data_IF_388650887832
#
_entry.id   IF_388650887832
#
_cell.length_a   1.000
_cell.length_b   1.000
_cell.length_c   1.000
_cell.angle_alpha   90.00
_cell.angle_beta   90.00
_cell.angle_gamma   90.00
#
_symmetry.space_group_name_H-M   'P 1'
#
loop_
_entity.id
_entity.type
_entity.pdbx_description
1 polymer ?
#
# COMPACT_ATOMS: atom_id res chain seq x y z
N UNK A 1 7.02 -5.71 -25.00
CA UNK A 1 7.72 -4.54 -24.33
C UNK A 1 9.25 -5.58 -24.46
N UNK A 2 9.99 -4.64 -23.92
CA UNK A 2 11.37 -4.96 -24.08
C UNK A 2 11.75 -5.26 -22.27
N UNK A 3 13.21 -5.47 -21.68
CA UNK A 3 13.47 -5.47 -20.54
C UNK A 3 13.44 -4.12 -19.53
N UNK A 4 13.69 -2.68 -20.47
CA UNK A 4 13.73 -1.51 -19.72
C UNK A 4 12.64 -1.32 -19.59
N UNK A 5 11.20 -1.94 -20.45
CA UNK A 5 10.25 -0.97 -20.03
C UNK A 5 9.53 -1.24 -19.12
N UNK A 6 10.07 -2.62 -18.27
CA UNK A 6 9.31 -3.44 -16.90
C UNK A 6 10.34 -2.36 -15.71
N UNK A 7 11.63 -2.08 -16.36
CA UNK A 7 12.22 -1.30 -15.18
C UNK A 7 12.06 -0.49 -15.13
N UNK A 8 11.69 0.74 -16.12
CA UNK A 8 11.23 2.12 -16.21
C UNK A 8 9.90 2.11 -15.61
N UNK A 9 9.12 0.93 -15.96
CA UNK A 9 7.77 0.77 -15.23
C UNK A 9 7.83 0.75 -13.14
N UNK A 10 9.05 -0.41 -13.17
CA UNK A 10 9.65 0.04 -11.72
C UNK A 10 9.31 1.22 -10.70
N UNK A 11 10.68 2.21 -11.41
CA UNK A 11 11.36 3.09 -11.00
C UNK A 11 9.97 4.12 -10.88
N UNK A 12 8.94 3.99 -12.10
CA UNK A 12 7.94 5.35 -12.21
C UNK A 12 7.07 5.06 -10.97
N UNK A 13 6.74 3.73 -10.28
CA UNK A 13 6.06 3.57 -9.35
C UNK A 13 6.94 3.54 -8.02
N UNK A 14 8.37 3.78 -8.64
CA UNK A 14 8.93 4.01 -6.93
C UNK A 14 9.04 3.04 -5.69
N UNK A 15 9.02 1.89 -7.20
CA UNK A 15 9.53 0.44 -6.14
C UNK A 15 11.00 0.78 -5.45
N UNK A 16 11.15 0.17 -3.91
CA UNK A 16 12.19 0.23 -3.64
C UNK A 16 13.32 -0.41 -4.27
N UNK A 17 14.53 0.15 -4.51
CA UNK A 17 15.49 -0.41 -5.36
C UNK A 17 16.31 -1.52 -3.91
N UNK A 18 16.30 -1.71 -3.21
CA UNK A 18 16.73 -2.62 -2.50
C UNK A 18 15.57 -4.07 -2.66
N UNK A 19 14.50 -3.67 -2.54
CA UNK A 19 13.80 -4.55 -3.07
C UNK A 19 14.10 -5.30 -4.64
N UNK A 20 14.07 -4.71 -5.51
CA UNK A 20 14.41 -5.07 -6.29
C UNK A 20 15.56 -5.59 -6.86
N UNK A 21 16.88 -5.39 -5.75
CA UNK A 21 18.31 -5.85 -6.29
C UNK A 21 17.85 -7.25 -5.42
N UNK A 22 16.97 -7.48 -4.47
CA UNK A 22 16.79 -8.77 -3.77
C UNK A 22 15.86 -9.83 -4.90
N UNK A 23 14.97 -9.31 -5.86
CA UNK A 23 14.41 -9.79 -6.89
C UNK A 23 15.51 -10.40 -7.82
N UNK A 24 15.99 -9.39 -8.15
CA UNK A 24 17.34 -9.72 -9.69
C UNK A 24 18.22 -10.57 -8.86
N UNK A 25 18.89 -10.62 -7.60
CA UNK A 25 19.60 -11.66 -7.31
C UNK A 25 18.67 -12.98 -7.14
N UNK A 26 17.33 -13.35 -6.69
CA UNK A 26 17.00 -14.73 -6.90
C UNK A 26 16.61 -15.46 -8.06
N UNK A 27 16.55 -14.08 -9.57
CA UNK A 27 16.40 -14.74 -10.70
C UNK A 27 17.66 -14.80 -11.31
N UNK A 28 19.25 -14.74 -10.73
CA UNK A 28 20.42 -14.90 -10.95
C UNK A 28 20.84 -13.53 -12.22
N UNK A 29 20.29 -12.31 -12.14
CA UNK A 29 20.24 -11.58 -13.14
C UNK A 29 21.04 -10.21 -11.89
N UNK A 30 22.15 -9.95 -13.11
CA UNK A 30 22.85 -8.54 -12.58
C UNK A 30 22.27 -7.44 -12.14
N UNK A 31 22.60 -6.97 -10.80
CA UNK A 31 22.11 -5.96 -10.31
C UNK A 31 23.14 -4.83 -10.57
N UNK A 32 22.90 -3.59 -9.80
CA UNK A 32 23.62 -2.24 -10.31
C UNK A 32 23.42 -1.57 -8.95
N UNK A 33 24.10 -0.54 -9.00
CA UNK A 33 23.77 0.63 -7.44
C UNK A 33 22.86 1.47 -7.42
N UNK A 34 22.56 1.76 -8.61
CA UNK A 34 21.19 2.50 -8.57
C UNK A 34 20.15 2.04 -9.71
N UNK A 35 19.42 3.09 -10.15
CA UNK A 35 18.39 2.97 -11.14
C UNK A 35 18.95 3.39 -12.63
N UNK A 36 19.73 4.12 -12.84
CA UNK A 36 20.47 4.46 -14.32
C UNK A 36 21.42 3.71 -14.44
N UNK A 37 22.22 3.14 -13.57
CA UNK A 37 23.40 2.16 -13.87
C UNK A 37 22.66 0.80 -14.44
N UNK A 38 21.32 0.55 -14.08
CA UNK A 38 20.64 -0.70 -14.12
C UNK A 38 20.14 -0.50 -15.28
N UNK A 39 19.44 0.53 -16.01
CA UNK A 39 18.80 0.74 -17.11
C UNK A 39 19.70 0.78 -18.15
N UNK A 40 20.58 1.10 -17.73
CA UNK A 40 21.89 0.91 -18.88
C UNK A 40 22.30 -0.34 -19.24
N UNK A 41 22.46 -1.07 -17.88
CA UNK A 41 22.91 -2.56 -17.83
C UNK A 41 21.82 -3.33 -19.27
N UNK A 42 20.60 -3.16 -19.15
CA UNK A 42 19.32 -3.47 -19.32
C UNK A 42 19.38 -3.00 -20.76
N UNK A 43 19.86 -1.79 -21.33
CA UNK A 43 19.24 -1.06 -22.49
C UNK A 43 19.64 -1.71 -23.71
N UNK A 44 19.97 -2.41 -23.63
CA UNK A 44 19.78 -3.48 -25.15
C UNK A 44 19.67 -4.70 -25.25
N UNK A 45 19.29 -5.17 -23.69
CA UNK A 45 19.16 -6.81 -23.70
C UNK A 45 17.76 -7.21 -23.74
N UNK A 46 18.06 -8.24 -25.05
CA UNK A 46 16.75 -9.11 -26.05
C UNK A 46 16.54 -10.35 -25.75
N UNK A 47 16.92 -10.80 -24.34
CA UNK A 47 16.69 -12.15 -24.25
C UNK A 47 15.91 -12.42 -23.65
N UNK A 48 14.87 -13.42 -23.73
CA UNK A 48 13.98 -13.76 -23.59
C UNK A 48 13.48 -14.13 -21.94
N UNK A 49 14.30 -14.76 -21.50
CA UNK A 49 14.79 -15.25 -19.71
C UNK A 49 14.37 -14.16 -19.19
N UNK A 50 15.96 -13.13 -19.66
CA UNK A 50 15.91 -11.64 -18.96
C UNK A 50 13.99 -10.78 -18.75
N UNK A 51 13.86 -11.14 -19.92
CA UNK A 51 12.52 -10.62 -19.92
C UNK A 51 11.34 -10.81 -19.72
N UNK A 52 11.27 -12.50 -19.39
CA UNK A 52 10.44 -12.86 -18.97
C UNK A 52 10.65 -12.85 -16.94
N UNK A 53 11.60 -12.80 -16.96
CA UNK A 53 11.64 -12.67 -15.10
C UNK A 53 11.83 -10.83 -14.70
N UNK A 54 11.47 -9.76 -16.09
CA UNK A 54 11.47 -9.09 -15.22
C UNK A 54 9.76 -8.16 -15.49
N UNK A 55 9.19 -8.81 -16.31
CA UNK A 55 7.92 -8.90 -16.24
C UNK A 55 7.38 -9.85 -15.00
N UNK A 56 7.86 -10.66 -15.06
CA UNK A 56 7.33 -11.39 -13.77
C UNK A 56 7.42 -10.72 -12.36
N UNK A 57 8.98 -10.00 -11.75
CA UNK A 57 9.24 -8.96 -10.84
C UNK A 57 7.93 -8.10 -10.93
N UNK A 58 7.74 -7.67 -12.17
CA UNK A 58 6.70 -6.01 -12.34
C UNK A 58 5.68 -6.49 -11.96
N UNK A 59 5.06 -7.66 -12.47
CA UNK A 59 3.82 -7.67 -12.06
C UNK A 59 3.23 -8.39 -10.48
N UNK A 60 4.22 -9.16 -10.70
CA UNK A 60 4.08 -9.05 -8.52
C UNK A 60 4.37 -7.82 -7.85
N UNK A 61 5.03 -6.97 -8.11
CA UNK A 61 4.94 -5.82 -7.39
C UNK A 61 3.85 -4.63 -8.26
N UNK A 62 3.55 -5.17 -9.61
CA UNK A 62 2.12 -4.61 -9.31
C UNK A 62 0.64 -4.94 -8.94
N UNK A 63 0.89 -6.41 -8.57
CA UNK A 63 -0.12 -6.99 -7.63
C UNK A 63 -0.11 -7.03 -6.08
N UNK A 64 1.24 -7.09 -5.32
CA UNK A 64 1.37 -7.60 -4.26
C UNK A 64 2.55 -6.64 -2.92
N UNK A 65 2.55 -5.45 -3.46
CA UNK A 65 4.04 -4.20 -3.09
C UNK A 65 3.08 -4.18 -1.84
N UNK A 66 3.87 -3.33 -1.55
CA UNK A 66 3.03 -2.37 -0.41
C UNK A 66 1.67 -1.86 -0.46
N UNK A 67 0.79 -2.22 0.37
CA UNK A 67 -0.60 -2.18 0.53
C UNK A 67 -1.15 -1.72 1.54
N UNK A 68 -1.99 -0.69 1.93
CA UNK A 68 -3.02 -0.49 2.84
C UNK A 68 -4.64 -1.30 2.50
N UNK A 69 -4.44 -2.64 2.77
CA UNK A 69 -5.82 -2.97 2.95
C UNK A 69 -7.66 -3.14 4.01
N UNK A 70 -7.82 -2.39 3.20
CA UNK A 70 -9.33 -1.92 4.28
C UNK A 70 -10.11 -3.23 4.04
N UNK A 71 -10.48 -3.57 5.15
CA UNK A 71 -11.73 -4.79 5.53
C UNK A 71 -13.40 -3.92 5.87
N UNK A 72 -14.11 -4.42 5.00
CA UNK A 72 -15.36 -4.34 5.05
C UNK A 72 -16.14 -5.91 4.66
N UNK A 73 -17.59 -5.44 5.15
CA UNK A 73 -18.65 -6.48 4.42
C UNK A 73 -19.76 -6.08 4.08
N UNK A 74 -20.53 -6.40 3.25
CA UNK A 74 -21.92 -6.43 2.98
C UNK A 74 -22.91 -6.41 3.83
N UNK A 75 -23.63 -5.32 3.70
CA UNK A 75 -24.68 -5.67 5.19
C UNK A 75 -25.78 -6.44 5.05
N UNK A 76 -25.94 -7.02 3.72
CA UNK A 76 -27.16 -7.75 3.61
C UNK A 76 -26.99 -8.46 2.32
N UNK A 77 -26.29 -9.92 2.31
CA UNK A 77 -25.53 -10.87 1.80
C UNK A 77 -26.41 -11.13 0.07
N UNK A 78 -27.79 -10.17 0.41
CA UNK A 78 -28.60 -11.01 -1.00
C UNK A 78 -28.47 -9.61 -2.16
N UNK A 79 -27.72 -9.07 -1.42
CA UNK A 79 -27.23 -7.91 -2.94
C UNK A 79 -25.75 -8.33 -3.68
N UNK A 80 -25.56 -9.57 -2.56
CA UNK A 80 -24.28 -9.98 -3.42
C UNK A 80 -24.11 -10.67 -4.66
N UNK A 81 -25.43 -10.57 -5.35
CA UNK A 81 -25.46 -10.88 -6.74
C UNK A 81 -25.77 -10.11 -7.38
N UNK A 82 -26.04 -8.76 -7.39
CA UNK A 82 -26.06 -7.54 -7.70
C UNK A 82 -24.82 -6.78 -7.56
N UNK A 83 -24.13 -7.02 -6.39
CA UNK A 83 -22.58 -5.82 -6.23
C UNK A 83 -21.99 -6.46 -7.49
N UNK A 84 -21.94 -8.10 -7.54
CA UNK A 84 -21.29 -8.79 -8.41
C UNK A 84 -21.48 -8.02 -9.99
N UNK A 85 -22.75 -8.30 -10.37
CA UNK A 85 -23.11 -7.87 -11.90
C UNK A 85 -22.30 -5.93 -12.12
N UNK A 86 -22.47 -5.21 -11.01
CA UNK A 86 -21.93 -3.86 -10.93
C UNK A 86 -20.47 -3.78 -11.16
N UNK A 87 -19.63 -4.57 -9.95
CA UNK A 87 -18.34 -4.07 -10.23
C UNK A 87 -18.17 -5.14 -11.86
N UNK A 88 -18.52 -6.27 -12.49
CA UNK A 88 -18.30 -6.89 -13.70
C UNK A 88 -18.67 -5.34 -14.73
N UNK A 89 -19.46 -4.73 -14.52
CA UNK A 89 -19.72 -3.74 -15.64
C UNK A 89 -18.97 -2.17 -15.09
N UNK A 90 -18.21 -2.48 -14.30
CA UNK A 90 -17.26 -0.98 -14.13
C UNK A 90 -16.42 -0.36 -15.32
N UNK A 91 -16.20 -1.51 -15.89
CA UNK A 91 -15.25 -1.25 -17.65
C UNK A 91 -16.33 -0.23 -18.52
N UNK A 92 -15.68 1.18 -18.30
CA UNK A 92 -16.13 1.86 -19.76
C UNK A 92 -15.11 1.70 -20.62
N UNK A 93 -15.40 1.05 -21.80
CA UNK A 93 -14.67 1.12 -22.88
C UNK A 93 -15.09 2.67 -23.49
N UNK A 94 -15.58 3.56 -23.28
CA UNK A 94 -15.90 4.75 -23.85
C UNK A 94 -15.32 5.62 -23.37
N UNK A 95 -14.57 5.69 -21.93
CA UNK A 95 -14.32 6.84 -21.16
C UNK A 95 -12.82 7.15 -22.06
N UNK A 96 -12.54 7.88 -22.18
CA UNK A 96 -10.78 8.82 -22.61
C UNK A 96 -9.89 8.26 -21.90
N UNK A 97 -10.12 8.19 -20.44
CA UNK A 97 -8.97 7.84 -19.13
C UNK A 97 -8.71 6.56 -19.51
N UNK A 98 -10.00 5.70 -19.33
CA UNK A 98 -9.47 4.26 -19.98
C UNK A 98 -8.87 3.72 -21.13
N UNK A 99 -9.29 4.15 -22.35
CA UNK A 99 -8.56 4.12 -23.94
C UNK A 99 -6.58 4.66 -23.27
N UNK A 100 -6.87 5.95 -22.90
CA UNK A 100 -4.89 5.79 -22.30
C UNK A 100 -4.46 4.85 -21.35
N UNK A 101 -5.28 4.81 -20.55
CA UNK A 101 -4.45 3.48 -19.45
C UNK A 101 -4.42 2.21 -19.31
N UNK A 102 -5.50 1.62 -20.63
CA UNK A 102 -5.66 -0.09 -21.40
C UNK A 102 -4.25 0.34 -22.39
N UNK A 103 -4.37 0.87 -22.84
CA UNK A 103 -3.11 1.19 -24.22
C UNK A 103 -1.58 0.66 -23.68
N UNK A 104 -1.22 1.32 -22.56
CA UNK A 104 -0.11 0.52 -21.38
C UNK A 104 0.10 -0.01 -20.72
N UNK A 105 -1.34 -0.28 -20.24
CA UNK A 105 -1.23 -1.69 -18.97
C UNK A 105 -0.84 -2.76 -19.43
N UNK A 106 -0.52 -3.42 -18.56
CA UNK A 106 -0.03 -3.24 -17.23
C UNK A 106 0.63 -2.38 -16.59
N UNK A 107 1.75 -1.67 -17.74
CA UNK A 107 2.82 -0.17 -17.62
C UNK A 107 2.28 0.70 -17.52
N UNK A 108 2.67 2.11 -16.40
CA UNK A 108 2.29 3.44 -16.33
C UNK A 108 2.52 3.83 -17.99
N UNK A 109 1.28 5.05 -17.66
CA UNK A 109 1.90 6.06 -18.66
C UNK A 109 3.19 6.29 -18.76
N UNK A 110 3.40 7.51 -19.92
CA UNK A 110 4.81 8.26 -19.48
C UNK A 110 4.90 9.27 -18.95
N UNK A 111 5.84 9.14 -18.31
CA UNK A 111 5.85 10.52 -17.35
C UNK A 111 6.05 12.03 -17.90
N UNK A 112 6.44 11.91 -19.12
CA UNK A 112 5.96 13.07 -19.84
C UNK A 112 4.73 13.56 -20.53
N UNK A 113 4.06 12.53 -20.38
CA UNK A 113 2.61 12.65 -19.88
C UNK A 113 1.83 13.19 -18.62
N UNK A 114 2.83 12.52 -17.57
CA UNK A 114 2.52 12.79 -16.22
C UNK A 114 2.11 14.22 -15.85
N UNK A 115 3.08 15.53 -16.36
CA UNK A 115 3.30 16.32 -16.03
C UNK A 115 2.01 17.87 -16.07
N UNK A 116 0.94 17.30 -17.22
CA UNK A 116 0.14 18.36 -17.28
C UNK A 116 -1.20 17.77 -17.33
N UNK A 117 -1.38 16.55 -17.64
CA UNK A 117 -2.89 16.43 -17.53
C UNK A 117 -3.89 15.72 -15.94
N UNK A 118 -4.46 16.62 -15.58
CA UNK A 118 -5.38 16.12 -14.35
C UNK A 118 -5.76 14.66 -14.62
N UNK A 119 -5.61 13.71 -14.40
CA UNK A 119 -6.29 12.60 -14.26
C UNK A 119 -6.38 11.87 -12.98
N UNK A 120 -7.11 12.63 -11.81
CA UNK A 120 -7.12 11.84 -10.80
C UNK A 120 -8.84 10.96 -10.38
N UNK A 121 -9.16 10.52 -11.51
CA UNK A 121 -10.35 10.39 -10.85
C UNK A 121 -10.21 8.86 -10.89
N UNK A 122 -10.15 7.66 -10.49
CA UNK A 122 -9.96 6.28 -10.65
C UNK A 122 -10.97 5.55 -11.59
N UNK A 123 -10.26 4.98 -12.49
CA UNK A 123 -11.06 4.04 -13.59
C UNK A 123 -10.60 2.68 -13.97
N UNK A 124 -11.58 1.97 -13.64
CA UNK A 124 -11.57 0.87 -13.58
C UNK A 124 -11.14 0.05 -15.15
N UNK A 125 -9.83 -0.81 -15.14
CA UNK A 125 -9.15 -1.22 -16.60
C UNK A 125 -8.72 -2.82 -16.48
N UNK A 126 -9.26 -3.42 -15.42
CA UNK A 126 -9.33 -4.85 -15.30
C UNK A 126 -10.00 -5.65 -14.26
N UNK A 127 -10.77 -6.59 -14.57
CA UNK A 127 -11.48 -7.68 -13.58
C UNK A 127 -10.87 -8.91 -13.75
N UNK A 128 -10.97 -9.50 -12.46
CA UNK A 128 -10.39 -10.86 -13.04
C UNK A 128 -11.13 -11.98 -11.36
N UNK A 129 -11.95 -13.43 -12.06
CA UNK A 129 -12.87 -14.08 -10.99
C UNK A 129 -11.80 -15.25 -10.91
N UNK A 130 -11.67 -15.44 -9.53
CA UNK A 130 -10.92 -16.45 -8.86
C UNK A 130 -11.69 -17.20 -7.52
N UNK A 131 -12.28 -18.25 -8.22
CA UNK A 131 -13.72 -18.80 -7.28
C UNK A 131 -14.44 -18.14 -6.86
N UNK A 132 -15.07 -17.85 -5.54
CA UNK A 132 -16.10 -17.01 -5.04
C UNK A 132 -15.81 -15.58 -5.03
N UNK A 133 -14.29 -14.84 -5.40
CA UNK A 133 -14.06 -13.86 -5.39
C UNK A 133 -14.14 -12.66 -7.04
N UNK A 134 -14.42 -11.89 -7.22
CA UNK A 134 -13.87 -11.01 -7.98
C UNK A 134 -13.05 -9.84 -7.76
N UNK A 135 -12.11 -9.59 -8.38
CA UNK A 135 -10.83 -8.61 -8.11
C UNK A 135 -10.72 -7.61 -9.35
N UNK A 136 -10.94 -6.13 -8.94
CA UNK A 136 -11.05 -5.46 -9.86
C UNK A 136 -9.84 -4.70 -9.75
N UNK A 137 -8.94 -3.98 -10.58
CA UNK A 137 -8.04 -3.13 -10.75
C UNK A 137 -8.58 -2.00 -11.62
N UNK A 138 -8.19 -0.79 -10.27
CA UNK A 138 -8.43 0.55 -10.73
C UNK A 138 -7.63 1.20 -10.91
N UNK A 139 -7.39 2.35 -11.84
CA UNK A 139 -6.22 2.92 -11.70
C UNK A 139 -6.07 4.84 -12.06
N UNK A 140 -5.53 5.65 -11.41
CA UNK A 140 -5.13 6.95 -12.06
C UNK A 140 -4.29 7.69 -11.13
N UNK A 141 -3.96 9.07 -11.58
CA UNK A 141 -2.47 9.68 -11.33
C UNK A 141 -3.20 10.32 -9.91
N UNK A 142 -2.50 9.91 -8.84
CA UNK A 142 -2.70 10.20 -7.21
C UNK A 142 -1.21 11.26 -7.23
N UNK A 143 -1.82 12.56 -6.37
CA UNK A 143 -0.40 13.19 -5.99
C UNK A 143 0.20 12.69 -4.99
N UNK A 144 1.54 12.70 -4.68
CA UNK A 144 1.86 12.58 -3.75
C UNK A 144 3.19 14.07 -3.27
N UNK A 145 3.17 14.31 -1.98
CA UNK A 145 3.43 15.56 -1.74
C UNK A 145 5.45 15.16 -1.92
N UNK A 146 6.35 15.76 -2.49
CA UNK A 146 7.55 15.81 -2.63
C UNK A 146 8.22 17.38 -2.01
N UNK A 147 9.28 17.08 -1.14
CA UNK A 147 10.18 17.91 -0.88
C UNK A 147 11.28 18.18 -1.07
N UNK A 148 11.73 18.84 -1.24
CA UNK A 148 12.89 19.58 -1.68
C UNK A 148 13.48 20.99 -1.27
N UNK A 149 14.87 20.71 -1.11
CA UNK A 149 15.77 22.05 -0.87
C UNK A 149 15.29 23.03 -1.71
N UNK A 150 15.46 23.96 -1.85
CA UNK A 150 15.83 25.21 -3.00
C UNK A 150 16.67 25.75 -2.28
N UNK A 151 17.78 25.52 -3.64
CA UNK A 151 19.10 26.19 -3.56
C UNK A 151 18.79 27.42 -3.99
N UNK A 152 19.32 28.33 -3.12
CA UNK A 152 19.19 29.70 -2.88
C UNK A 152 19.66 30.91 -4.36
N UNK A 153 21.16 30.40 -4.35
CA UNK A 153 21.51 30.61 -5.59
C UNK A 153 20.97 30.30 -6.56
N UNK A 154 20.16 29.60 -7.29
CA UNK A 154 19.47 29.47 -8.21
C UNK A 154 18.15 30.34 -8.69
N UNK A 155 17.90 31.37 -7.54
CA UNK A 155 16.91 32.01 -7.77
C UNK A 155 17.79 33.52 -7.90
N UNK A 156 16.72 34.40 -8.51
CA UNK A 156 16.50 35.79 -8.67
C UNK A 156 17.53 36.88 -8.03
N UNK A 157 18.45 37.32 -7.91
CA UNK A 157 19.10 38.43 -6.87
C UNK A 157 18.07 39.16 -6.12
N UNK A 158 17.00 39.47 -6.66
CA UNK A 158 16.04 40.36 -5.66
C UNK A 158 15.06 39.05 -4.92
N UNK A 159 14.81 37.93 -5.39
CA UNK A 159 14.42 36.52 -4.15
C UNK A 159 15.47 36.60 -3.33
N UNK A 160 16.51 36.67 -4.05
CA UNK A 160 17.82 36.07 -2.99
C UNK A 160 18.01 36.79 -1.85
N UNK A 161 17.74 38.20 -1.84
CA UNK A 161 17.99 39.06 -0.85
C UNK A 161 16.56 38.75 0.16
N UNK A 162 15.51 38.89 -0.54
CA UNK A 162 14.10 38.84 0.26
C UNK A 162 14.15 37.39 0.97
N UNK A 163 14.77 36.07 0.65
CA UNK A 163 14.71 35.29 1.15
C UNK A 163 16.14 34.94 2.60
N UNK A 164 16.47 36.04 1.83
CA UNK A 164 18.24 35.96 3.30
C UNK A 164 17.83 35.92 4.78
N UNK A 165 16.79 36.13 5.04
CA UNK A 165 16.69 35.71 6.43
C UNK A 165 16.60 34.08 6.93
N UNK A 166 16.29 33.49 5.80
CA UNK A 166 15.66 31.99 6.21
C UNK A 166 17.25 30.80 6.04
N UNK A 167 16.89 30.14 7.20
CA UNK A 167 18.35 29.16 6.99
C UNK A 167 18.66 28.29 5.89
N UNK A 168 16.99 28.03 5.73
CA UNK A 168 16.86 26.72 4.57
C UNK A 168 15.55 27.25 4.14
N UNK A 169 14.89 27.13 2.96
CA UNK A 169 14.16 27.03 2.20
C UNK A 169 13.43 25.53 1.49
N UNK A 170 12.09 25.20 1.49
CA UNK A 170 11.94 24.24 1.37
C UNK A 170 10.92 24.14 0.45
N UNK A 171 11.15 23.72 -0.83
CA UNK A 171 9.85 23.58 -1.98
C UNK A 171 9.25 21.96 -1.48
N UNK A 172 7.49 22.34 -1.90
CA UNK A 172 6.61 21.32 -1.66
C UNK A 172 6.22 21.17 -3.16
N UNK A 173 6.19 20.34 -3.52
CA UNK A 173 5.26 20.20 -5.23
C UNK A 173 4.62 18.80 -5.35
N UNK A 174 3.43 18.95 -5.77
CA UNK A 174 3.14 17.43 -6.34
C UNK A 174 4.08 16.72 -7.31
N UNK A 175 4.07 15.66 -6.91
CA UNK A 175 4.53 14.72 -8.04
C UNK A 175 3.54 13.90 -7.85
N UNK A 176 2.96 13.16 -9.39
CA UNK A 176 1.89 12.76 -9.84
C UNK A 176 2.54 10.87 -10.19
N UNK A 177 2.05 10.29 -9.53
CA UNK A 177 2.23 8.81 -9.64
C UNK A 177 1.09 8.04 -10.31
N UNK A 178 1.11 7.12 -11.22
CA UNK A 178 0.29 6.16 -11.26
C UNK A 178 -0.29 4.68 -10.11
N UNK A 179 -1.13 5.01 -9.81
CA UNK A 179 -1.38 4.07 -8.58
C UNK A 179 -2.37 2.97 -9.41
N UNK A 180 -2.40 1.37 -8.47
CA UNK A 180 -3.27 0.48 -9.16
C UNK A 180 -3.88 -0.18 -8.30
N UNK A 181 -4.86 0.60 -7.67
CA UNK A 181 -5.66 -0.15 -6.61
C UNK A 181 -6.55 -1.24 -6.31
N UNK A 182 -6.98 -1.91 -5.69
CA UNK A 182 -7.53 -3.37 -5.91
C UNK A 182 -8.95 -3.27 -5.26
N UNK A 183 -9.93 -3.83 -5.50
CA UNK A 183 -11.05 -3.94 -5.06
C UNK A 183 -11.39 -5.52 -4.95
N UNK A 184 -11.22 -5.93 -4.44
CA UNK A 184 -11.29 -7.53 -3.93
C UNK A 184 -13.10 -8.11 -3.04
N UNK A 185 -13.64 -8.64 -3.95
CA UNK A 185 -15.27 -9.09 -3.35
C UNK A 185 -15.72 -10.58 -3.53
N UNK A 186 -15.85 -10.90 -1.94
CA UNK A 186 -16.27 -12.28 -2.06
C UNK A 186 -17.64 -12.54 -2.11
N UNK A 187 -18.26 -13.10 -3.18
CA UNK A 187 -19.84 -12.87 -3.28
C UNK A 187 -20.56 -14.06 -2.62
N UNK A 188 -20.01 -15.05 -1.92
CA UNK A 188 -21.00 -15.89 -1.18
C UNK A 188 -20.33 -15.35 0.38
N UNK A 189 -19.55 -14.80 0.98
CA UNK A 189 -19.01 -14.58 2.52
C UNK A 189 -19.68 -12.65 2.64
N UNK A 190 -19.69 -12.33 1.26
CA UNK A 190 -19.97 -10.73 1.23
C UNK A 190 -18.66 -10.02 1.52
N UNK A 191 -17.26 -10.54 2.03
CA UNK A 191 -16.22 -9.82 2.06
C UNK A 191 -16.16 -8.67 1.09
N UNK A 192 -15.09 -7.58 1.40
CA UNK A 192 -14.51 -6.79 0.30
C UNK A 192 -14.03 -5.93 1.05
N UNK A 193 -12.63 -6.29 0.19
CA UNK A 193 -11.42 -5.62 0.66
C UNK A 193 -11.36 -4.50 -0.47
N UNK A 194 -10.44 -3.14 0.08
CA UNK A 194 -10.23 -1.87 -0.76
C UNK A 194 -8.42 -2.08 -0.48
N UNK A 195 -7.93 -2.12 -1.16
CA UNK A 195 -6.65 -2.39 -1.58
C UNK A 195 -5.90 -0.65 -2.34
N UNK A 196 -5.38 -0.30 -1.69
CA UNK A 196 -4.49 0.85 -2.03
C UNK A 196 -2.96 0.62 -1.79
N UNK A 197 -2.94 1.00 -3.17
CA UNK A 197 -1.10 1.13 -3.72
C UNK A 197 -0.42 2.50 -3.07
N UNK A 198 0.80 1.91 -3.25
CA UNK A 198 1.85 3.21 -2.92
C UNK A 198 1.30 3.92 -1.35
N UNK A 199 1.05 2.75 -0.39
CA UNK A 199 0.35 3.33 0.66
C UNK A 199 1.32 4.06 1.66
N UNK A 200 2.47 3.58 1.63
CA UNK A 200 3.58 3.95 2.30
C UNK A 200 3.71 5.59 2.07
N UNK A 201 3.57 6.24 0.62
CA UNK A 201 3.97 7.47 1.14
C UNK A 201 2.13 8.49 1.18
N UNK A 202 1.45 7.95 1.93
CA UNK A 202 0.02 8.59 2.33
C UNK A 202 0.36 8.41 4.12
N UNK A 203 -0.03 9.59 4.41
CA UNK A 203 -0.60 9.55 5.50
C UNK A 203 -2.07 8.76 5.75
N UNK A 204 -2.82 8.60 7.27
CA UNK A 204 -3.89 7.91 7.69
C UNK A 204 -4.77 8.99 7.01
N UNK A 205 -4.95 9.97 7.04
CA UNK A 205 -6.44 10.55 6.12
C UNK A 205 -6.88 10.75 5.04
N UNK A 206 -4.88 10.52 4.60
CA UNK A 206 -5.14 10.07 2.72
C UNK A 206 -5.58 9.29 2.43
N UNK A 207 -4.92 7.75 3.10
CA UNK A 207 -5.37 6.43 2.92
C UNK A 207 -6.79 6.52 3.31
N UNK A 208 -7.79 6.70 4.47
CA UNK A 208 -9.27 6.67 4.46
C UNK A 208 -9.73 7.44 3.97
N UNK A 209 -9.83 8.29 3.22
CA UNK A 209 -10.26 9.15 1.86
C UNK A 209 -9.92 8.15 0.66
N UNK A 210 -8.83 7.34 0.73
CA UNK A 210 -8.70 6.42 -0.64
C UNK A 210 -9.94 5.72 -0.25
N UNK A 211 -10.01 4.80 0.49
CA UNK A 211 -10.99 3.94 0.68
C UNK A 211 -12.15 4.32 0.95
N UNK A 212 -12.53 5.61 1.36
CA UNK A 212 -13.70 6.00 1.19
C UNK A 212 -14.29 6.18 -0.10
N UNK A 213 -13.86 6.78 -0.71
CA UNK A 213 -13.70 7.53 -2.46
C UNK A 213 -14.06 5.82 -3.56
N UNK A 214 -13.32 4.99 -2.75
CA UNK A 214 -13.95 3.79 -3.58
C UNK A 214 -15.66 2.78 -3.38
N UNK A 215 -15.77 2.88 -1.58
CA UNK A 215 -16.95 2.82 -0.97
C UNK A 215 -18.31 3.64 -1.49
N UNK A 216 -17.57 5.01 -2.05
CA UNK A 216 -18.75 5.72 -2.54
C UNK A 216 -18.91 5.62 -3.86
N UNK A 217 -18.40 5.68 -4.77
CA UNK A 217 -17.77 4.87 -5.99
C UNK A 217 -19.21 4.04 -6.29
N UNK A 218 -18.55 1.98 -5.21
CA UNK A 218 -19.41 1.10 -5.51
C UNK A 218 -21.10 1.48 -5.06
N UNK A 219 -20.99 2.23 -3.69
CA UNK A 219 -22.78 3.15 -3.64
C UNK A 219 -23.63 3.95 -4.66
N UNK A 220 -22.86 4.55 -5.25
CA UNK A 220 -23.14 5.35 -6.37
C UNK A 220 -23.97 4.66 -7.67
N UNK A 221 -22.68 3.88 -8.27
CA UNK A 221 -23.04 2.96 -9.25
C UNK A 221 -24.06 1.69 -8.81
N UNK A 222 -24.07 1.14 -7.46
CA UNK A 222 -24.85 0.06 -7.53
C UNK A 222 -26.51 1.30 -7.62
N UNK A 223 -26.81 1.91 -7.00
CA UNK A 223 -27.67 2.64 -6.69
C UNK A 223 -27.98 2.89 -7.90
N UNK A 224 -27.33 3.28 -8.96
CA UNK A 224 -27.59 3.91 -10.60
C UNK A 224 -27.88 2.64 -11.22
N UNK A 225 -27.62 1.40 -10.63
CA UNK A 225 -28.63 0.25 -11.69
C UNK A 225 -29.71 -0.59 -11.00
N UNK A 226 -29.78 -0.33 -9.43
CA UNK A 226 -31.01 -0.98 -8.73
C UNK A 226 -31.71 -0.05 -7.98
N UNK A 227 -31.75 1.37 -8.46
CA UNK A 227 -32.37 2.38 -7.30
C UNK A 227 -32.73 2.02 -5.85
N UNK A 228 -31.50 1.54 -5.18
CA UNK A 228 -31.44 1.69 -3.83
C UNK A 228 -29.81 1.93 -3.62
N UNK A 229 -29.48 2.20 -2.81
CA UNK A 229 -28.34 2.33 -1.99
C UNK A 229 -27.99 0.59 -1.13
N UNK A 230 -26.94 0.08 -1.89
CA UNK A 230 -26.02 -1.01 -0.93
C UNK A 230 -24.90 -0.30 0.41
N UNK A 231 -25.42 -0.97 1.69
CA UNK A 231 -24.81 -0.84 2.90
C UNK A 231 -23.42 -1.48 2.93
N UNK A 232 -22.35 -0.88 3.75
CA UNK A 232 -20.71 -1.90 3.67
C UNK A 232 -20.69 -1.61 5.17
N UNK A 233 -20.77 -2.33 5.73
CA UNK A 233 -19.92 -2.65 7.29
C UNK A 233 -18.63 -2.97 7.39
N UNK A 234 -17.65 -1.83 8.30
CA UNK A 234 -16.40 -1.84 7.88
C UNK A 234 -15.85 -2.89 9.06
N UNK A 235 -15.48 -3.79 8.53
CA UNK A 235 -14.43 -4.69 9.60
C UNK A 235 -13.49 -4.10 10.64
N UNK A 236 -13.96 -4.19 11.97
CA UNK A 236 -13.12 -3.88 13.05
C UNK A 236 -12.08 -5.10 13.13
N UNK A 237 -10.55 -4.54 13.03
CA UNK A 237 -9.40 -5.40 13.40
C UNK A 237 -8.50 -5.20 14.81
N UNK A 238 -9.34 -4.31 15.26
CA UNK A 238 -8.38 -3.50 16.51
C UNK A 238 -7.59 -4.80 17.25
N UNK A 239 -8.45 -6.09 18.07
CA UNK A 239 -8.22 -7.64 18.42
C UNK A 239 -6.72 -8.09 17.75
N UNK A 240 -7.08 -7.82 16.16
CA UNK A 240 -5.65 -8.20 15.87
C UNK A 240 -4.41 -7.88 16.35
N UNK A 241 -4.30 -7.00 17.05
CA UNK A 241 -2.72 -6.11 18.02
C UNK A 241 -2.56 -7.24 19.22
N UNK A 242 -3.27 -7.37 19.80
CA UNK A 242 -3.23 -8.39 20.56
C UNK A 242 -3.05 -9.81 20.39
N UNK A 243 -3.44 -10.14 19.22
CA UNK A 243 -2.99 -11.70 18.88
C UNK A 243 -1.69 -11.61 17.88
N UNK A 244 -1.71 -10.68 17.10
CA UNK A 244 -0.18 -10.65 16.68
C UNK A 244 1.19 -10.28 17.99
N UNK A 245 0.88 -9.88 18.94
CA UNK A 245 1.37 -9.47 20.09
C UNK A 245 2.03 -10.55 20.78
N UNK A 246 0.90 -11.60 21.01
CA UNK A 246 0.94 -12.86 21.65
C UNK A 246 1.20 -14.16 20.61
N UNK A 247 1.17 -14.24 19.79
CA UNK A 247 1.55 -14.96 18.61
C UNK A 247 3.07 -15.05 18.23
N UNK A 248 3.26 -16.58 18.81
CA UNK A 248 4.89 -17.13 19.01
C UNK A 248 5.70 -16.58 17.44
N UNK A 249 5.28 -17.33 16.67
CA UNK A 249 5.66 -16.61 15.41
C UNK A 249 6.15 -15.10 14.87
N UNK A 250 7.18 -14.83 13.66
CA UNK A 250 7.78 -13.83 13.65
C UNK A 250 8.17 -12.76 14.83
N UNK A 251 8.54 -11.42 14.53
CA UNK A 251 9.26 -10.48 15.48
C UNK A 251 8.65 -9.35 15.53
N UNK A 252 8.61 -8.42 16.67
CA UNK A 252 7.77 -7.54 16.86
C UNK A 252 8.67 -6.34 16.83
N UNK A 253 8.33 -5.94 16.04
CA UNK A 253 9.35 -4.40 15.32
C UNK A 253 8.79 -3.25 16.42
N UNK A 254 7.52 -2.83 16.57
CA UNK A 254 7.21 -1.56 16.88
C UNK A 254 5.93 -2.38 17.86
N UNK A 255 5.10 -1.76 19.02
CA UNK A 255 4.76 -1.19 19.99
C UNK A 255 4.25 -0.31 20.05
N UNK A 256 3.09 0.16 20.01
CA UNK A 256 2.14 1.54 20.86
C UNK A 256 1.74 0.82 22.42
N UNK A 257 1.55 1.22 23.27
CA UNK A 257 0.48 0.30 24.51
C UNK A 257 0.67 1.78 25.51
N UNK A 258 -0.71 1.62 25.91
CA UNK A 258 -0.56 2.52 27.76
C UNK A 258 -0.54 1.51 28.38
N UNK A 259 0.18 2.07 30.12
CA UNK A 259 0.06 0.98 31.51
C UNK A 259 -1.27 1.90 31.85
N UNK A 260 -1.31 0.74 32.93
CA UNK A 260 -2.65 0.93 33.70
C UNK A 260 -2.02 2.50 35.16
N UNK A 261 -0.81 2.53 34.52
CA UNK A 261 -0.72 3.79 35.37
C UNK A 261 -0.03 5.14 34.53
N UNK A 262 -1.51 5.34 33.55
CA UNK A 262 -1.50 6.25 32.93
C UNK A 262 -0.36 6.64 31.55
N UNK A 263 0.90 5.94 31.51
CA UNK A 263 2.34 6.43 30.23
C UNK A 263 2.07 5.44 29.46
N UNK A 264 1.39 6.21 28.09
CA UNK A 264 1.51 5.95 26.63
C UNK A 264 2.81 5.99 26.39
N UNK A 265 3.32 4.83 25.86
CA UNK A 265 4.58 4.16 25.06
C UNK A 265 4.27 3.76 23.96
N UNK A 266 5.51 4.60 23.09
CA UNK A 266 5.80 3.60 21.35
C UNK A 266 7.09 3.19 21.49
N UNK A 267 7.57 2.01 21.42
CA UNK A 267 8.65 1.30 21.64
C UNK A 267 8.88 0.81 20.08
N UNK A 268 10.09 0.89 19.86
CA UNK A 268 10.55 0.33 18.08
C UNK A 268 12.26 -0.14 18.44
N UNK A 269 12.52 -1.11 18.25
CA UNK A 269 13.49 -2.29 18.02
C UNK A 269 14.19 -1.44 16.89
N UNK A 270 15.35 -1.03 17.05
CA UNK A 270 16.35 -0.72 15.94
C UNK A 270 16.96 -1.44 15.30
N UNK A 271 17.09 -2.77 15.19
CA UNK A 271 17.77 -3.95 14.55
C UNK A 271 16.72 -4.60 14.18
N UNK A 272 15.94 -4.87 12.86
CA UNK A 272 14.99 -5.46 12.48
C UNK A 272 14.85 -6.94 12.67
N UNK A 273 16.03 -7.66 13.60
CA UNK A 273 16.32 -9.07 14.20
C UNK A 273 16.19 -9.15 15.35
N UNK A 274 15.70 -7.98 16.09
CA UNK A 274 15.90 -7.99 17.17
C UNK A 274 13.79 -7.75 17.55
N UNK A 275 13.65 -9.04 18.38
CA UNK A 275 12.27 -9.04 19.31
C UNK A 275 11.89 -7.89 20.36
N UNK A 276 11.05 -7.07 19.92
CA UNK A 276 10.92 -6.07 21.37
C UNK A 276 10.28 -6.73 22.55
N UNK A 277 9.41 -7.89 22.13
CA UNK A 277 9.18 -9.26 23.60
C UNK A 277 9.97 -9.58 24.31
N UNK A 278 11.37 -9.67 23.82
CA UNK A 278 12.93 -10.22 24.39
C UNK A 278 13.87 -9.03 24.97
N UNK A 279 13.62 -7.81 24.52
CA UNK A 279 14.13 -6.60 24.93
C UNK A 279 14.03 -6.55 26.64
N UNK A 280 15.19 -6.14 27.60
CA UNK A 280 15.24 -6.72 28.59
C UNK A 280 14.25 -5.40 29.60
N UNK A 281 14.49 -4.17 28.90
CA UNK A 281 13.12 -3.20 29.41
C UNK A 281 12.16 -3.49 29.17
N UNK A 282 11.50 -3.58 28.09
CA UNK A 282 10.54 -4.16 28.26
C UNK A 282 9.70 -5.01 28.79
N UNK A 283 10.27 -6.15 28.58
CA UNK A 283 9.80 -7.27 29.61
C UNK A 283 10.45 -7.07 30.84
N UNK A 284 11.09 -6.28 31.17
CA UNK A 284 11.07 -6.05 32.84
C UNK A 284 9.82 -4.84 33.29
N UNK A 285 9.68 -4.11 32.51
CA UNK A 285 8.40 -3.17 32.83
C UNK A 285 7.19 -3.77 32.35
N UNK A 286 6.50 -4.72 31.33
CA UNK A 286 5.81 -5.28 31.69
C UNK A 286 5.77 -6.29 32.84
N UNK A 287 6.99 -7.14 33.25
CA UNK A 287 6.55 -8.06 34.62
C UNK A 287 6.02 -6.70 35.84
N UNK A 288 6.72 -5.49 36.19
CA UNK A 288 6.19 -4.31 36.83
C UNK A 288 5.42 -4.09 36.89
N UNK A 289 4.57 -4.44 36.03
CA UNK A 289 3.01 -4.13 36.04
C UNK A 289 2.06 -5.69 35.65
N UNK A 290 2.21 -6.48 36.23
CA UNK A 290 1.55 -7.63 36.07
C UNK A 290 1.41 -8.48 34.93
N UNK A 291 2.25 -7.76 33.67
CA UNK A 291 1.60 -8.61 32.31
C UNK A 291 0.81 -8.19 31.45
N UNK A 292 0.02 -7.04 31.73
CA UNK A 292 -0.87 -6.40 31.66
C UNK A 292 -1.13 -5.03 30.69
N UNK A 293 -0.92 -4.79 29.39
CA UNK A 293 -0.74 -3.51 28.62
C UNK A 293 -2.10 -3.35 27.73
N UNK A 294 -2.53 -2.07 27.47
CA UNK A 294 -3.56 -1.92 26.57
C UNK A 294 -2.54 -1.50 24.83
N UNK A 295 -2.71 -2.36 24.56
CA UNK A 295 -1.62 -2.64 23.01
C UNK A 295 -3.10 -1.48 22.08
N UNK A 296 -2.43 -0.38 21.40
CA UNK A 296 -3.41 -0.27 20.39
C UNK A 296 -2.38 0.45 18.87
N UNK A 297 -1.26 -0.17 19.07
CA UNK A 297 -0.58 -0.60 17.60
C UNK A 297 0.49 -1.43 17.57
N UNK A 298 0.53 -1.88 16.62
CA UNK A 298 1.75 -3.29 16.20
C UNK A 298 2.21 -3.42 15.03
N UNK A 299 3.45 -3.20 15.38
CA UNK A 299 4.40 -4.02 13.57
C UNK A 299 4.94 -5.06 13.67
N UNK A 300 4.55 -5.90 13.27
CA UNK A 300 5.49 -7.60 13.15
C UNK A 300 6.00 -7.49 11.77
N UNK A 301 6.86 -8.55 11.87
CA UNK A 301 7.96 -9.13 10.80
C UNK A 301 7.62 -10.51 10.66
N UNK A 302 8.19 -11.11 9.46
CA UNK A 302 8.36 -12.50 8.70
C UNK A 302 9.07 -12.48 8.09
N UNK A 303 10.37 -13.29 7.83
CA UNK A 303 10.75 -13.44 6.74
C UNK A 303 9.78 -14.26 5.35
N UNK A 304 9.80 -13.25 4.59
CA UNK A 304 8.93 -13.75 2.96
C UNK A 304 10.10 -14.59 2.12
N UNK A 305 9.52 -14.52 1.02
CA UNK A 305 10.20 -15.31 -0.14
C UNK A 305 11.18 -13.86 -0.50
N UNK A 306 12.23 -15.05 -1.33
CA UNK A 306 13.47 -14.42 -2.01
C UNK A 306 14.35 -13.58 -1.09
N UNK A 307 14.23 -13.81 0.32
CA UNK A 307 14.94 -13.24 1.09
C UNK A 307 14.60 -11.77 1.89
N UNK A 308 13.06 -11.68 1.30
CA UNK A 308 12.53 -10.48 1.84
C UNK A 308 11.88 -10.48 2.89
N UNK A 309 12.20 -9.02 4.18
CA UNK A 309 11.00 -9.13 5.25
C UNK A 309 9.59 -8.67 4.85
N UNK A 310 9.01 -9.25 5.46
CA UNK A 310 7.32 -9.16 5.51
C UNK A 310 7.19 -8.17 6.44
N UNK A 311 6.30 -7.10 6.44
CA UNK A 311 5.96 -6.38 7.38
C UNK A 311 4.40 -6.19 7.43
N UNK A 312 3.73 -6.28 8.47
CA UNK A 312 2.87 -5.97 8.76
C UNK A 312 2.37 -5.18 9.86
N UNK A 313 1.81 -3.49 9.63
CA UNK A 313 1.45 -2.87 10.43
C UNK A 313 -0.06 -2.45 10.75
N UNK A 314 -0.64 -2.83 11.81
CA UNK A 314 -1.89 -2.04 12.24
C UNK A 314 -1.76 -0.82 12.96
N UNK A 315 -2.07 0.18 12.18
CA UNK A 315 -1.90 1.44 12.74
C UNK A 315 -2.95 2.08 13.45
N UNK A 316 -3.40 2.23 14.91
CA UNK A 316 -3.55 2.85 15.89
C UNK A 316 -3.35 3.66 17.01
N UNK A 317 -3.77 4.77 17.84
CA UNK A 317 -3.35 5.70 17.79
C UNK A 317 -4.32 5.44 19.15
N UNK A 318 -3.03 5.90 20.48
CA UNK A 318 -3.05 5.54 21.78
C UNK A 318 -4.59 6.30 22.30
N UNK A 319 -5.31 6.74 21.62
CA UNK A 319 -6.87 7.86 22.09
C UNK A 319 -8.30 6.62 21.74
N UNK A 320 -7.52 5.51 21.06
CA UNK A 320 -8.27 3.79 20.96
C UNK A 320 -8.47 3.56 22.18
N UNK A 321 -7.26 3.19 22.96
CA UNK A 321 -7.50 3.24 24.25
C UNK A 321 -9.10 3.32 25.78
N UNK A 322 -9.14 4.83 25.10
CA UNK A 322 -10.42 5.84 25.78
C UNK A 322 -11.23 4.98 25.04
N UNK A 323 -11.35 4.20 24.52
CA UNK A 323 -12.73 4.14 23.23
C UNK A 323 -13.65 3.01 24.04
N UNK A 324 -14.48 3.57 24.13
CA UNK A 324 -15.56 2.19 24.37
C UNK A 324 -15.76 1.32 23.05
N UNK A 325 -15.43 1.69 22.46
CA UNK A 325 -15.34 0.38 20.98
C UNK A 325 -14.43 1.27 20.21
N UNK A 326 -12.82 0.54 20.73
CA UNK A 326 -12.01 0.95 19.84
C UNK A 326 -11.94 -0.12 18.36
N UNK A 327 -11.91 1.37 16.97
CA UNK A 327 -12.03 1.04 15.88
C UNK A 327 -10.78 1.08 15.11
N UNK A 328 -10.25 0.23 14.40
CA UNK A 328 -9.46 -0.16 13.29
C UNK A 328 -9.65 -1.01 12.05
N UNK A 329 -9.86 -0.52 10.79
CA UNK A 329 -10.55 -1.21 9.64
C UNK A 329 -9.32 -1.66 8.61
N UNK A 330 -8.34 -1.49 8.40
CA UNK A 330 -7.24 -1.86 8.11
C UNK A 330 -5.92 -2.23 8.00
N UNK A 331 -4.77 -2.82 8.06
CA UNK A 331 -4.00 -2.80 7.73
C UNK A 331 -2.52 -2.35 6.58
N UNK A 332 -1.54 -2.48 7.23
CA UNK A 332 -0.74 -2.00 6.02
C UNK A 332 0.67 -2.65 5.93
N UNK A 333 0.14 -3.39 4.99
CA UNK A 333 1.48 -4.81 4.31
C UNK A 333 2.63 -4.03 4.12
N UNK A 334 3.60 -4.56 3.72
CA UNK A 334 4.64 -3.80 3.39
C UNK A 334 5.97 -5.41 2.89
N UNK A 335 6.85 -5.37 1.61
CA UNK A 335 7.40 -6.20 1.59
C UNK A 335 6.88 -7.35 0.58
N UNK A 336 6.06 -7.36 0.70
CA UNK A 336 5.43 -8.86 -0.41
C UNK A 336 5.75 -8.50 -1.96
N UNK A 337 6.58 -9.78 -2.44
CA UNK A 337 7.27 -9.97 -3.61
C UNK A 337 6.61 -10.95 -4.61
N UNK A 338 5.88 -11.51 -3.98
CA UNK A 338 4.70 -13.09 -4.59
C UNK A 338 3.83 -13.19 -3.75
N UNK A 339 2.69 -13.74 -4.44
CA UNK A 339 1.02 -14.10 -4.17
C UNK A 339 1.65 -14.55 -2.32
N UNK A 340 2.31 -15.48 -2.27
CA UNK A 340 2.44 -16.13 -1.69
C UNK A 340 2.48 -15.28 0.36
N UNK A 341 3.63 -14.73 -0.12
CA UNK A 341 3.92 -13.86 0.81
C UNK A 341 2.49 -12.84 1.46
N UNK A 342 1.92 -12.58 0.19
CA UNK A 342 0.60 -11.39 0.26
C UNK A 342 -0.49 -12.40 1.41
N UNK A 343 -0.58 -13.72 0.80
CA UNK A 343 -1.82 -14.56 1.48
C UNK A 343 -1.03 -14.70 2.70
N UNK A 344 0.01 -14.94 3.10
CA UNK A 344 0.70 -15.44 4.76
C UNK A 344 0.62 -14.28 5.29
N UNK A 345 0.90 -12.90 4.77
CA UNK A 345 0.38 -11.79 5.63
C UNK A 345 -1.27 -11.70 6.11
N UNK A 346 -2.02 -12.31 5.11
CA UNK A 346 -3.53 -11.82 5.36
C UNK A 346 -3.86 -12.98 6.36
N UNK A 347 -3.64 -13.65 5.62
CA UNK A 347 -3.49 -14.92 7.43
C UNK A 347 -3.54 -14.14 8.53
N UNK A 348 -3.04 -13.57 8.88
CA UNK A 348 -2.44 -13.38 10.21
C UNK A 348 -3.67 -12.26 10.83
N UNK A 349 -4.17 -11.50 9.79
CA UNK A 349 -5.38 -10.24 10.28
C UNK A 349 -6.78 -10.76 10.78
N UNK A 350 -6.95 -12.17 10.72
CA UNK A 350 -8.46 -12.58 11.62
C UNK A 350 -8.08 -13.36 12.37
#
# INVERSE_FOLDING_TARGET
>A
MKANDYLFGLQARNISFRLLQGELKYFNMKSARGWTELLSDYASNNEKDIINNLKEIYLSQLNYSNRAVFFAQLNNITDAILLKKTLLNLINSNDKDYQEYIATYPLPIDSATHKKVKKLRPVCISHSQHGNSITITTTYLRPFKERSAIETNTLSPATQKELNCFDEIIGIKDRYIQCFDTITFNYVSGEITFEIDMCTNLNHNELERASTRYRRILMYLFHKENSYHVAFIRKNIFTAIDKLYKSADGTILKLGHATGTGSVKEEKMRKRKDDLRKEKYHAAGLAAIGGKTNNFSISKQWNGAHNNILTMHVPGHFSLISSSLPFINHVIIEGCVCKSDYELLMSKVF
#
